data_IF_491978972686
#
_entry.id   IF_491978972686
#
_cell.length_a   1.000
_cell.length_b   1.000
_cell.length_c   1.000
_cell.angle_alpha   90.00
_cell.angle_beta   90.00
_cell.angle_gamma   90.00
#
_symmetry.space_group_name_H-M   'P 1'
#
loop_
_entity.id
_entity.type
_entity.pdbx_description
1 polymer ?
#
# COMPACT_ATOMS: atom_id res chain seq x y z
N UNK A 1 18.96 18.46 -0.73
CA UNK A 1 17.87 17.82 -1.36
C UNK A 1 16.43 17.72 -0.39
N UNK A 2 15.68 18.07 -1.85
CA UNK A 2 13.60 17.95 -0.86
C UNK A 2 12.97 16.33 -1.53
N UNK A 3 12.17 15.81 -0.45
CA UNK A 3 11.33 15.20 -1.24
C UNK A 3 10.47 14.70 -2.23
N UNK A 4 10.49 16.58 -2.29
CA UNK A 4 9.99 16.63 -3.96
C UNK A 4 10.62 16.61 -5.40
N UNK A 5 12.25 16.72 -5.16
CA UNK A 5 13.12 16.48 -6.03
C UNK A 5 13.04 15.14 -6.59
N UNK A 6 13.21 14.01 -5.39
CA UNK A 6 13.49 12.94 -5.30
C UNK A 6 12.38 12.09 -5.54
N UNK A 7 11.21 12.78 -5.67
CA UNK A 7 9.69 12.10 -5.91
C UNK A 7 9.96 12.38 -7.46
N UNK A 8 10.14 13.83 -7.85
CA UNK A 8 10.62 13.69 -9.82
C UNK A 8 11.66 13.02 -10.26
N UNK A 9 12.67 12.78 -9.90
CA UNK A 9 13.41 11.74 -10.55
C UNK A 9 12.93 9.77 -10.08
N UNK A 10 12.22 9.65 -9.27
CA UNK A 10 12.17 8.24 -8.85
C UNK A 10 10.63 8.10 -9.70
N UNK A 11 9.78 8.79 -9.92
CA UNK A 11 8.24 9.18 -10.40
C UNK A 11 7.36 9.10 -9.21
N UNK A 12 6.00 9.07 -9.47
CA UNK A 12 4.71 8.81 -8.59
C UNK A 12 3.75 8.10 -8.59
N UNK A 13 4.72 6.81 -8.86
CA UNK A 13 3.69 5.63 -9.18
C UNK A 13 3.84 5.22 -7.58
N UNK A 14 2.58 4.78 -7.37
CA UNK A 14 2.14 4.67 -6.02
C UNK A 14 1.27 2.74 -6.30
N UNK A 15 1.81 1.74 -5.68
CA UNK A 15 0.98 0.67 -6.32
C UNK A 15 0.03 1.01 -4.31
N UNK A 16 -0.89 0.68 -4.82
CA UNK A 16 -2.04 0.47 -3.59
C UNK A 16 -3.31 -0.34 -3.92
N UNK A 17 -3.57 -1.07 -3.21
CA UNK A 17 -4.88 -2.29 -2.75
C UNK A 17 -6.38 -1.45 -1.94
N UNK A 18 -7.16 -2.02 -2.14
CA UNK A 18 -8.47 -1.85 -1.44
C UNK A 18 -8.21 -2.50 0.19
N UNK A 19 -8.96 -1.80 0.87
CA UNK A 19 -9.10 -2.23 2.79
C UNK A 19 -9.83 -3.25 2.52
N UNK A 20 -10.53 -4.21 1.58
CA UNK A 20 -11.18 -5.42 1.50
C UNK A 20 -9.85 -6.59 1.13
N UNK A 21 -8.48 -6.02 0.40
CA UNK A 21 -8.11 -7.45 0.06
C UNK A 21 -7.16 -8.55 1.63
N UNK A 22 -7.05 -9.47 1.42
CA UNK A 22 -6.36 -10.19 2.23
C UNK A 22 -5.11 -9.60 2.09
N UNK A 23 -4.19 -10.23 3.60
CA UNK A 23 -2.92 -9.90 3.86
C UNK A 23 -1.64 -10.65 2.52
N UNK A 24 -2.68 -12.22 2.36
CA UNK A 24 -1.95 -12.70 1.23
C UNK A 24 -1.55 -12.15 0.03
N UNK A 25 -2.64 -11.85 -0.76
CA UNK A 25 -2.71 -10.71 -2.06
C UNK A 25 -2.01 -9.91 -1.78
N UNK A 26 -1.92 -8.98 -0.59
CA UNK A 26 -0.92 -7.67 -0.35
C UNK A 26 0.47 -8.19 -0.46
N UNK A 27 0.65 -9.40 -0.09
CA UNK A 27 2.42 -9.78 0.16
C UNK A 27 2.40 -10.02 -1.45
N UNK A 28 1.67 -11.06 -2.09
CA UNK A 28 1.98 -11.72 -3.19
C UNK A 28 1.97 -10.16 -4.57
N UNK A 29 1.35 -9.27 -4.11
CA UNK A 29 1.51 -8.03 -4.83
C UNK A 29 2.83 -7.31 -4.82
N UNK A 30 3.70 -6.95 -3.44
CA UNK A 30 4.56 -6.68 -2.95
C UNK A 30 5.82 -7.68 -3.41
N UNK A 31 5.53 -8.82 -3.75
CA UNK A 31 6.58 -9.71 -4.24
C UNK A 31 6.40 -9.49 -6.10
N UNK A 32 5.59 -9.36 -6.81
CA UNK A 32 5.68 -9.36 -8.37
C UNK A 32 6.01 -8.19 -8.53
N UNK A 33 5.68 -6.81 -7.40
CA UNK A 33 6.20 -5.54 -7.68
C UNK A 33 7.74 -5.24 -7.23
N UNK A 34 8.17 -6.03 -6.66
CA UNK A 34 9.52 -6.06 -6.03
C UNK A 34 9.37 -4.85 -5.06
N UNK A 35 8.83 -4.60 -4.15
CA UNK A 35 8.45 -3.84 -3.38
C UNK A 35 8.13 -4.09 -2.21
N UNK A 36 8.82 -3.21 -1.43
CA UNK A 36 8.09 -3.16 0.23
C UNK A 36 7.11 -3.27 0.79
N UNK A 37 6.50 -2.07 0.40
CA UNK A 37 4.98 -1.46 1.28
C UNK A 37 3.98 -1.27 -0.02
N UNK A 38 2.52 -1.24 0.39
CA UNK A 38 1.68 -1.12 -0.58
C UNK A 38 0.99 0.31 0.14
N UNK A 39 0.28 0.86 -0.19
CA UNK A 39 -0.83 1.66 0.03
C UNK A 39 -2.20 1.40 0.36
N UNK A 40 -2.62 1.19 1.29
CA UNK A 40 -4.45 0.77 1.21
C UNK A 40 -5.16 2.25 1.10
N UNK A 41 -6.30 1.96 0.59
CA UNK A 41 -7.07 2.93 -0.03
C UNK A 41 -8.97 2.05 0.36
N UNK A 42 -9.35 3.16 0.56
CA UNK A 42 -10.69 3.20 1.03
C UNK A 42 -11.66 4.21 0.53
N UNK A 43 -12.72 3.88 -0.19
CA UNK A 43 -13.36 5.14 -0.91
C UNK A 43 -12.56 6.00 -1.49
N UNK A 44 -10.60 6.06 -2.16
CA UNK A 44 -10.51 6.69 -2.76
C UNK A 44 -9.72 7.40 -1.50
N UNK A 45 -9.84 7.33 -0.36
CA UNK A 45 -9.12 7.87 0.72
C UNK A 45 -7.86 6.45 1.13
N UNK A 46 -6.33 7.07 1.75
CA UNK A 46 -5.53 6.56 2.55
C UNK A 46 -6.26 5.84 3.79
N UNK A 47 -6.02 4.27 4.22
CA UNK A 47 -6.60 3.98 5.01
C UNK A 47 -5.68 3.26 6.07
N UNK A 48 -5.39 3.17 7.71
CA UNK A 48 -4.43 2.44 8.20
C UNK A 48 -5.34 0.79 8.08
N UNK A 49 -4.27 0.12 7.50
CA UNK A 49 -4.64 -1.30 7.47
C UNK A 49 -4.01 -1.87 9.19
N UNK A 50 -5.17 -1.65 9.84
CA UNK A 50 -5.12 -2.31 11.49
C UNK A 50 -5.26 -3.56 11.22
N UNK A 51 -4.17 -4.43 10.78
CA UNK A 51 -3.90 -5.93 11.06
C UNK A 51 -4.91 -6.72 12.00
N UNK A 52 -5.30 -5.89 13.69
CA UNK A 52 -5.68 -6.41 14.34
C UNK A 52 -7.10 -6.23 14.60
N UNK A 53 -7.57 -5.87 13.56
CA UNK A 53 -9.53 -5.48 13.32
C UNK A 53 -9.88 -6.73 12.36
N UNK A 54 -9.08 -7.79 11.69
CA UNK A 54 -9.22 -8.58 10.98
C UNK A 54 -9.35 -10.23 11.86
N UNK A 55 -9.32 -9.83 13.89
CA UNK A 55 -9.33 -10.73 14.95
C UNK A 55 -11.08 -10.31 15.39
N UNK A 56 -11.83 -10.58 15.11
CA UNK A 56 -13.15 -10.80 15.95
C UNK A 56 -13.83 -12.09 16.06
N UNK A 57 -14.18 -12.28 16.48
CA UNK A 57 -14.34 -13.83 17.29
C UNK A 57 -15.75 -14.84 16.04
#
# INVERSE_FOLDING_TARGET
MKVRDLLKSKGLEVIAVDSSVTVSMAVNKMVERNIGAVLVMEEGNPVVWDCLQNVTP
#
